data_IF_577058780072
#
_entry.id   IF_577058780072
#
_cell.length_a   1.000
_cell.length_b   1.000
_cell.length_c   1.000
_cell.angle_alpha   90.00
_cell.angle_beta   90.00
_cell.angle_gamma   90.00
#
_symmetry.space_group_name_H-M   'P 1'
#
loop_
_entity.id
_entity.type
_entity.pdbx_description
1 polymer ?
#
# COMPACT_ATOMS: atom_id res chain seq x y z
N UNK A 1 -0.86 -46.17 -57.67
CA UNK A 1 -1.39 -45.83 -59.01
C UNK A 1 -2.47 -45.17 -59.44
N UNK A 2 -2.86 -44.14 -59.54
CA UNK A 2 -3.92 -43.58 -60.77
C UNK A 2 -4.98 -42.79 -59.96
N UNK A 3 -4.86 -41.22 -59.27
CA UNK A 3 -5.69 -40.63 -59.62
C UNK A 3 -7.22 -40.96 -60.34
N UNK A 4 -8.19 -40.45 -60.21
CA UNK A 4 -9.66 -40.44 -60.41
C UNK A 4 -9.73 -38.92 -60.34
N UNK A 5 -9.80 -37.93 -61.61
CA UNK A 5 -10.10 -36.77 -61.75
C UNK A 5 -11.51 -36.13 -61.81
N UNK A 6 -12.07 -35.25 -61.26
CA UNK A 6 -12.86 -34.27 -61.04
C UNK A 6 -14.25 -34.73 -62.80
N UNK A 7 -14.93 -34.32 -62.20
CA UNK A 7 -16.54 -33.81 -63.23
C UNK A 7 -17.30 -32.93 -62.40
N UNK A 8 -17.63 -31.51 -62.37
CA UNK A 8 -18.18 -30.69 -62.20
C UNK A 8 -20.10 -30.81 -62.85
N UNK A 9 -21.04 -30.65 -61.98
CA UNK A 9 -22.42 -30.79 -62.64
C UNK A 9 -23.01 -29.59 -61.61
N UNK A 10 -23.06 -28.04 -62.31
CA UNK A 10 -23.93 -27.09 -61.66
C UNK A 10 -25.57 -27.60 -61.80
N UNK A 11 -25.73 -27.78 -60.29
CA UNK A 11 -27.27 -27.51 -60.14
C UNK A 11 -28.09 -26.53 -59.58
N UNK A 12 -28.42 -25.73 -59.78
CA UNK A 12 -28.81 -24.09 -59.28
C UNK A 12 -29.98 -24.50 -58.18
N UNK A 13 -29.88 -23.39 -56.76
CA UNK A 13 -31.08 -23.29 -56.02
C UNK A 13 -32.00 -24.50 -55.21
N UNK A 14 -32.66 -24.52 -53.85
CA UNK A 14 -32.23 -23.42 -53.09
C UNK A 14 -33.31 -24.36 -51.63
N UNK A 15 -32.77 -23.38 -50.27
CA UNK A 15 -34.05 -23.33 -49.87
C UNK A 15 -33.42 -24.47 -48.62
N UNK A 16 -32.78 -24.06 -47.18
CA UNK A 16 -33.76 -23.87 -45.97
C UNK A 16 -33.72 -25.28 -45.56
N UNK A 17 -32.80 -25.75 -44.99
CA UNK A 17 -32.93 -26.70 -43.13
C UNK A 17 -31.30 -26.14 -42.60
N UNK A 18 -32.08 -25.32 -41.38
CA UNK A 18 -31.68 -24.40 -40.36
C UNK A 18 -30.17 -25.04 -39.79
N UNK A 19 -29.11 -24.52 -40.98
CA UNK A 19 -27.79 -24.29 -40.32
C UNK A 19 -27.48 -24.17 -39.27
N UNK A 20 -27.47 -25.24 -38.35
CA UNK A 20 -26.93 -24.82 -36.60
C UNK A 20 -25.31 -24.37 -36.85
N UNK A 21 -25.36 -22.93 -36.48
CA UNK A 21 -23.70 -22.53 -36.38
C UNK A 21 -22.95 -23.78 -35.64
N UNK A 22 -22.37 -24.31 -35.93
CA UNK A 22 -20.96 -25.15 -35.15
C UNK A 22 -20.62 -24.01 -34.72
N UNK A 23 -21.27 -23.54 -33.32
CA UNK A 23 -20.20 -22.97 -32.61
C UNK A 23 -19.54 -24.19 -31.70
N UNK A 24 -18.07 -23.48 -32.62
CA UNK A 24 -17.25 -24.33 -31.43
C UNK A 24 -16.87 -23.27 -29.88
N UNK A 25 -17.73 -23.98 -28.71
CA UNK A 25 -17.20 -23.32 -28.00
C UNK A 25 -15.51 -23.00 -27.46
N UNK A 26 -14.32 -22.32 -27.66
CA UNK A 26 -13.23 -22.91 -27.29
C UNK A 26 -13.38 -22.31 -25.62
N UNK A 27 -13.47 -23.05 -24.57
CA UNK A 27 -12.75 -22.66 -22.98
C UNK A 27 -11.41 -22.20 -22.66
N UNK A 28 -11.45 -20.84 -22.72
CA UNK A 28 -10.29 -19.87 -22.07
C UNK A 28 -10.02 -20.31 -20.76
N UNK A 29 -9.25 -21.44 -20.14
CA UNK A 29 -8.94 -21.26 -19.10
C UNK A 29 -7.59 -20.41 -18.56
N UNK A 30 -8.22 -19.12 -17.89
CA UNK A 30 -7.33 -18.48 -17.53
C UNK A 30 -6.89 -18.60 -15.92
N UNK A 31 -6.05 -19.22 -15.91
CA UNK A 31 -5.03 -19.53 -14.68
C UNK A 31 -4.17 -18.15 -14.35
N UNK A 32 -4.64 -17.65 -13.39
CA UNK A 32 -3.73 -16.37 -12.81
C UNK A 32 -3.06 -18.26 -11.48
N UNK A 33 -1.63 -17.42 -11.21
CA UNK A 33 -1.26 -18.00 -10.07
C UNK A 33 -0.30 -16.68 -9.15
N UNK A 34 -1.04 -16.72 -8.12
CA UNK A 34 -0.23 -15.33 -7.34
C UNK A 34 1.30 -15.70 -6.81
N UNK A 35 1.99 -14.96 -7.71
CA UNK A 35 3.21 -15.61 -7.68
C UNK A 35 4.03 -14.89 -6.37
N UNK A 36 3.75 -14.16 -6.19
CA UNK A 36 4.33 -13.79 -4.71
C UNK A 36 3.49 -12.89 -3.45
N UNK A 37 3.19 -13.87 -1.95
CA UNK A 37 2.56 -13.20 -1.16
C UNK A 37 3.32 -11.38 -0.48
N UNK A 38 2.72 -10.32 -0.25
CA UNK A 38 3.50 -9.38 0.13
C UNK A 38 3.10 -10.05 2.23
N UNK A 39 4.07 -9.80 3.09
CA UNK A 39 3.74 -10.06 4.37
C UNK A 39 4.49 -8.67 5.08
N UNK A 40 3.53 -8.12 5.51
CA UNK A 40 3.22 -6.60 5.89
C UNK A 40 3.55 -6.83 7.48
N UNK A 41 4.08 -6.27 8.34
CA UNK A 41 4.53 -5.92 10.15
C UNK A 41 4.72 -4.82 10.23
N UNK A 42 3.37 -4.41 10.60
CA UNK A 42 3.43 -2.43 10.63
C UNK A 42 3.88 -2.49 12.57
N UNK A 43 4.04 -1.31 12.94
CA UNK A 43 4.28 -1.01 14.51
C UNK A 43 3.46 0.15 14.30
N UNK A 44 3.01 0.85 15.60
CA UNK A 44 2.29 1.95 15.81
C UNK A 44 3.36 2.99 16.08
N UNK A 45 3.34 4.23 15.70
CA UNK A 45 4.02 5.64 16.57
C UNK A 45 3.21 5.77 17.67
N UNK A 46 3.66 6.48 18.60
CA UNK A 46 3.42 6.74 19.89
C UNK A 46 3.84 8.15 20.22
N UNK A 47 3.06 8.92 20.49
CA UNK A 47 4.39 10.44 20.65
C UNK A 47 3.77 10.22 22.37
N UNK A 48 3.67 9.24 23.19
CA UNK A 48 3.19 9.21 24.71
C UNK A 48 2.48 10.66 25.02
N UNK A 49 2.13 10.72 26.45
CA UNK A 49 1.24 12.26 26.92
C UNK A 49 2.24 13.25 26.86
N UNK A 50 1.64 14.00 25.94
CA UNK A 50 1.96 15.43 25.22
C UNK A 50 1.86 16.39 26.48
N UNK A 51 2.52 17.23 27.16
CA UNK A 51 2.07 18.33 27.95
C UNK A 51 2.25 19.77 27.63
N UNK A 52 2.41 19.88 26.37
CA UNK A 52 2.62 21.54 26.26
C UNK A 52 1.31 21.38 25.27
N UNK A 53 0.92 22.74 24.65
CA UNK A 53 -0.20 22.78 23.30
C UNK A 53 0.83 22.99 21.91
N UNK A 54 1.68 22.43 21.72
CA UNK A 54 2.69 23.31 21.05
C UNK A 54 3.20 21.90 20.23
N UNK A 55 3.73 21.94 18.54
CA UNK A 55 3.32 20.52 17.94
C UNK A 55 4.59 19.40 18.32
N UNK A 56 4.31 18.57 18.50
CA UNK A 56 5.23 17.89 18.65
C UNK A 56 6.09 16.68 17.34
N UNK A 57 7.03 16.50 17.85
CA UNK A 57 7.80 15.97 16.57
C UNK A 57 8.28 14.48 17.41
N UNK A 58 8.03 13.59 16.60
CA UNK A 58 9.16 12.04 16.92
C UNK A 58 9.58 11.90 15.46
N UNK A 59 10.97 11.41 15.53
CA UNK A 59 12.01 11.14 14.53
C UNK A 59 11.75 9.41 13.77
N UNK A 60 11.73 9.35 12.77
CA UNK A 60 11.13 8.08 11.94
C UNK A 60 12.63 7.15 12.48
N UNK A 61 13.46 7.95 11.95
CA UNK A 61 15.07 7.23 12.13
C UNK A 61 15.56 6.99 13.70
N UNK A 62 15.89 6.18 14.25
CA UNK A 62 15.70 5.55 15.66
C UNK A 62 17.60 6.48 15.90
N UNK A 63 17.93 6.99 14.78
CA UNK A 63 19.06 7.80 14.89
C UNK A 63 19.31 9.26 15.23
N UNK A 64 18.41 10.20 15.87
CA UNK A 64 18.45 11.44 15.64
C UNK A 64 17.60 12.15 16.82
N UNK A 65 17.84 11.72 18.22
CA UNK A 65 17.41 12.49 19.37
C UNK A 65 17.08 14.01 19.61
N UNK A 66 18.07 14.72 18.75
CA UNK A 66 18.08 16.05 18.15
C UNK A 66 17.05 16.68 17.87
N UNK A 67 16.37 16.03 16.98
CA UNK A 67 15.07 16.13 16.50
C UNK A 67 13.83 16.15 16.93
N UNK A 68 13.45 15.03 18.17
CA UNK A 68 12.34 14.79 18.83
C UNK A 68 11.91 15.82 19.77
N UNK A 69 10.40 16.25 19.76
CA UNK A 69 10.13 17.94 20.51
C UNK A 69 8.61 17.23 21.11
N UNK A 70 8.93 17.84 21.90
CA UNK A 70 7.20 17.72 22.82
C UNK A 70 7.12 16.48 23.03
N UNK A 71 7.69 15.67 23.43
CA UNK A 71 7.63 13.64 23.17
C UNK A 71 7.31 13.37 25.24
N UNK A 72 6.06 12.82 25.08
CA UNK A 72 5.95 11.98 26.60
C UNK A 72 6.42 10.82 26.24
N UNK A 73 6.46 10.54 28.12
CA UNK A 73 7.28 9.07 28.40
C UNK A 73 6.93 8.03 27.95
N UNK A 74 6.94 7.23 27.10
CA UNK A 74 6.98 5.69 26.50
C UNK A 74 6.47 6.53 24.80
N UNK A 75 7.32 7.56 24.40
CA UNK A 75 7.53 7.82 22.66
C UNK A 75 7.72 6.38 22.41
N UNK A 76 7.82 6.47 20.57
CA UNK A 76 8.17 5.36 19.84
C UNK A 76 7.89 5.67 18.80
N UNK A 77 8.94 5.59 17.75
CA UNK A 77 8.57 5.37 16.57
C UNK A 77 8.10 4.16 16.04
N UNK A 78 7.40 4.38 14.78
CA UNK A 78 6.77 3.49 13.83
C UNK A 78 7.89 2.64 13.08
N UNK A 79 7.08 1.68 12.19
CA UNK A 79 7.65 0.84 11.52
C UNK A 79 7.07 -0.15 10.58
N UNK A 80 7.01 -0.18 9.36
CA UNK A 80 6.73 -1.50 8.51
C UNK A 80 7.54 -2.05 7.66
N UNK A 81 7.52 -3.38 8.26
CA UNK A 81 8.34 -4.46 7.36
C UNK A 81 7.75 -5.02 6.43
N UNK A 82 8.36 -4.55 5.40
CA UNK A 82 7.65 -5.39 3.96
C UNK A 82 8.51 -6.23 3.27
N UNK A 83 8.14 -7.83 3.77
CA UNK A 83 8.69 -8.71 3.46
C UNK A 83 8.12 -9.43 1.76
N UNK A 84 8.95 -9.34 0.87
CA UNK A 84 8.80 -9.69 -0.78
C UNK A 84 9.89 -10.13 -1.51
N UNK A 85 9.54 -10.56 -2.52
CA UNK A 85 10.47 -10.86 -3.41
C UNK A 85 11.65 -10.32 -3.78
N UNK A 86 12.92 -10.67 -3.82
CA UNK A 86 14.09 -10.05 -3.88
C UNK A 86 13.95 -9.48 -5.27
N UNK A 87 14.42 -7.91 -5.28
CA UNK A 87 14.20 -7.30 -6.77
C UNK A 87 13.08 -7.00 -7.02
N UNK A 88 11.57 -7.65 -6.52
CA UNK A 88 10.64 -6.63 -6.91
C UNK A 88 10.38 -5.84 -6.60
N UNK A 89 9.21 -4.67 -7.58
CA UNK A 89 8.97 -3.34 -7.77
C UNK A 89 7.83 -3.32 -6.88
N UNK A 90 8.25 -2.26 -5.51
CA UNK A 90 6.97 -2.14 -4.82
C UNK A 90 6.45 -0.83 -4.85
N UNK A 91 5.49 -0.67 -4.98
CA UNK A 91 4.84 0.65 -4.79
C UNK A 91 4.37 0.84 -3.24
N UNK A 92 4.56 2.12 -2.87
CA UNK A 92 4.23 2.64 -1.17
C UNK A 92 3.15 3.68 -1.07
N UNK A 93 2.16 4.09 -0.69
CA UNK A 93 1.29 5.12 -0.36
C UNK A 93 0.81 4.99 0.68
N UNK A 94 0.89 6.02 1.50
CA UNK A 94 0.47 6.40 2.45
C UNK A 94 -0.23 7.72 3.10
N UNK A 95 -1.61 7.82 4.16
CA UNK A 95 -1.99 9.01 4.28
C UNK A 95 -1.47 9.73 5.78
N UNK A 96 -1.80 10.95 5.66
CA UNK A 96 -1.68 11.43 6.93
C UNK A 96 -2.84 10.64 7.72
N UNK A 97 -2.60 10.84 9.47
CA UNK A 97 -3.97 10.51 10.24
C UNK A 97 -4.24 11.82 11.02
N UNK A 98 -5.29 11.05 11.32
CA UNK A 98 -5.80 12.19 12.73
C UNK A 98 -5.69 11.27 13.94
N UNK A 99 -4.72 11.77 14.74
CA UNK A 99 -5.34 11.67 16.17
C UNK A 99 -6.18 12.15 17.06
N UNK A 100 -6.58 11.37 18.44
CA UNK A 100 -7.27 11.90 19.17
C UNK A 100 -7.07 11.13 20.44
N UNK A 101 -7.18 11.93 21.44
CA UNK A 101 -7.02 11.98 22.57
C UNK A 101 -8.74 11.87 23.29
N UNK A 102 -9.80 11.56 22.93
CA UNK A 102 -10.67 11.35 22.89
C UNK A 102 -11.96 12.94 23.11
N UNK A 103 -10.92 14.16 22.79
CA UNK A 103 -11.93 15.14 23.16
C UNK A 103 -10.57 16.13 21.99
N UNK A 104 -9.46 15.85 21.56
CA UNK A 104 -9.35 17.16 20.82
C UNK A 104 -8.15 16.32 19.22
N UNK A 105 -9.18 16.34 18.60
CA UNK A 105 -8.73 15.34 17.25
C UNK A 105 -7.69 16.63 17.20
N UNK A 106 -6.13 16.42 16.35
CA UNK A 106 -5.53 16.67 15.70
C UNK A 106 -4.80 16.11 14.49
N UNK A 107 -4.01 16.60 13.52
CA UNK A 107 -3.19 15.91 12.16
C UNK A 107 -2.02 15.27 12.81
N UNK A 108 -1.43 14.42 12.49
CA UNK A 108 -0.18 13.39 12.19
C UNK A 108 -0.32 14.08 10.98
N UNK A 109 1.09 14.20 10.87
CA UNK A 109 1.88 13.91 9.33
C UNK A 109 2.98 13.43 9.28
N UNK A 110 2.97 12.12 8.59
CA UNK A 110 4.33 11.33 8.78
C UNK A 110 5.48 11.72 8.31
N UNK A 111 6.53 11.80 8.50
CA UNK A 111 7.89 11.51 7.92
C UNK A 111 8.22 9.80 7.81
N UNK A 112 8.77 9.51 6.64
CA UNK A 112 8.81 8.29 6.62
C UNK A 112 10.21 7.80 5.94
N UNK A 113 10.85 7.03 6.11
CA UNK A 113 11.93 6.47 5.77
C UNK A 113 12.04 5.15 5.58
N UNK A 114 13.30 4.96 4.36
CA UNK A 114 13.61 4.10 3.78
C UNK A 114 15.27 3.55 3.91
N UNK A 115 15.63 2.92 5.37
CA UNK A 115 16.72 2.65 5.82
C UNK A 115 17.38 4.68 6.15
N UNK A 116 18.18 5.12 5.54
CA UNK A 116 18.69 5.83 5.80
C UNK A 116 18.70 7.36 4.81
N UNK A 117 17.54 7.27 4.38
CA UNK A 117 16.98 8.24 3.09
C UNK A 117 15.32 8.37 3.57
N UNK A 118 14.87 9.75 4.01
CA UNK A 118 13.59 10.09 3.62
C UNK A 118 13.01 9.97 2.32
N UNK A 119 11.78 9.41 2.83
CA UNK A 119 11.21 9.46 1.65
C UNK A 119 10.26 10.62 1.32
N UNK A 120 10.48 11.83 0.59
CA UNK A 120 10.36 13.37 0.24
C UNK A 120 9.26 13.47 -0.42
N UNK A 121 8.41 12.13 -0.72
CA UNK A 121 7.01 12.09 -1.57
C UNK A 121 5.93 12.60 -0.62
N UNK A 122 4.96 13.70 -0.85
CA UNK A 122 4.17 13.74 -0.28
C UNK A 122 2.89 12.78 -0.25
N UNK A 123 2.22 12.77 0.93
CA UNK A 123 1.10 11.49 1.84
C UNK A 123 0.08 11.59 0.49
N UNK A 124 -0.51 10.83 0.20
CA UNK A 124 -1.29 10.21 -0.53
C UNK A 124 -1.14 9.88 -2.14
N UNK A 125 0.86 10.32 -2.75
CA UNK A 125 1.64 9.83 -3.59
C UNK A 125 1.62 8.56 -3.68
N UNK A 126 2.27 7.72 -4.23
CA UNK A 126 2.88 6.80 -4.90
C UNK A 126 4.12 6.83 -5.04
N UNK A 127 5.17 5.83 -4.03
CA UNK A 127 6.72 5.74 -4.59
C UNK A 127 7.04 4.18 -4.95
N UNK A 128 7.91 4.21 -5.81
CA UNK A 128 8.27 2.66 -6.25
C UNK A 128 9.71 2.30 -5.38
N UNK A 129 9.85 1.43 -4.54
CA UNK A 129 10.90 1.26 -4.11
C UNK A 129 11.25 0.12 -4.82
N UNK A 130 12.94 -0.40 -4.54
CA UNK A 130 13.02 -1.89 -5.17
C UNK A 130 14.14 -2.73 -3.90
N UNK A 131 12.87 -3.78 -3.72
CA UNK A 131 13.77 -5.05 -3.10
C UNK A 131 12.93 -6.27 -2.81
N UNK A 132 13.54 -7.29 -1.56
CA UNK A 132 12.61 -8.20 -1.16
C UNK A 132 12.29 -7.86 0.07
N UNK A 133 13.28 -7.79 1.18
CA UNK A 133 13.06 -7.16 2.59
C UNK A 133 13.27 -5.74 2.60
N UNK A 134 12.06 -4.69 2.88
CA UNK A 134 12.38 -3.41 3.02
C UNK A 134 12.04 -3.11 4.70
N UNK A 135 12.34 -2.09 5.08
CA UNK A 135 12.33 -1.86 6.16
C UNK A 135 11.60 -0.36 6.43
N UNK A 136 10.37 0.30 6.42
CA UNK A 136 10.15 1.70 6.16
C UNK A 136 9.64 2.31 7.82
N UNK A 137 10.96 3.22 8.24
CA UNK A 137 10.55 3.82 9.04
C UNK A 137 9.81 4.95 9.21
N UNK A 138 8.92 5.18 10.41
CA UNK A 138 7.61 5.71 10.59
C UNK A 138 7.67 6.63 11.67
N UNK A 139 7.91 8.42 11.49
CA UNK A 139 7.97 9.46 12.28
C UNK A 139 7.01 10.58 11.97
N UNK A 140 7.27 11.29 12.55
CA UNK A 140 6.36 12.76 11.65
C UNK A 140 6.41 13.51 13.12
N UNK A 141 5.31 14.69 12.16
CA UNK A 141 4.56 15.65 13.42
C UNK A 141 3.37 15.38 13.75
N UNK A 142 3.09 15.70 14.96
CA UNK A 142 1.56 16.14 15.46
C UNK A 142 1.53 17.57 15.60
N UNK A 143 0.64 18.05 14.86
CA UNK A 143 0.37 19.20 14.97
C UNK A 143 -0.26 19.83 16.37
N UNK A 144 0.28 20.84 16.84
CA UNK A 144 -0.50 21.71 18.37
C UNK A 144 -1.92 21.05 18.72
N UNK A 145 -1.16 20.76 20.35
CA UNK A 145 -3.05 20.51 20.77
C UNK A 145 -3.76 21.79 21.32
N UNK A 146 -4.71 21.51 21.59
CA UNK A 146 -5.08 22.41 22.70
C UNK A 146 -5.43 22.15 24.19
N UNK A 147 -4.57 20.92 23.99
CA UNK A 147 -4.62 20.78 26.03
C UNK A 147 -3.65 19.36 25.67
N UNK A 148 -2.93 19.16 26.67
CA UNK A 148 -2.14 17.94 27.20
C UNK A 148 -3.16 16.45 26.75
N UNK A 149 -2.17 15.35 26.38
CA UNK A 149 -2.71 14.38 26.43
C UNK A 149 -1.96 12.88 25.47
N UNK A 150 -2.67 11.85 25.44
CA UNK A 150 -1.64 10.40 24.73
C UNK A 150 -2.23 10.22 23.63
N UNK A 151 -1.33 10.57 22.46
CA UNK A 151 -1.39 10.30 21.02
C UNK A 151 -0.57 9.12 20.57
N UNK A 152 -1.63 8.68 19.68
CA UNK A 152 -0.81 7.38 19.15
C UNK A 152 -1.54 6.53 18.13
N UNK A 153 -1.23 6.20 17.26
CA UNK A 153 -1.51 5.52 15.59
C UNK A 153 -2.43 4.49 15.88
N UNK A 154 -2.11 3.29 17.29
CA UNK A 154 -2.67 2.44 17.60
C UNK A 154 -4.23 1.90 18.31
N UNK A 155 -4.64 3.36 18.98
CA UNK A 155 -5.62 3.18 19.89
C UNK A 155 -6.21 4.58 19.81
N UNK A 156 -7.46 4.84 19.29
CA UNK A 156 -8.09 6.47 19.09
C UNK A 156 -9.17 6.41 18.33
N UNK A 157 -10.41 7.25 18.36
CA UNK A 157 -11.10 7.40 18.07
C UNK A 157 -11.56 7.96 16.69
N UNK A 158 -9.66 8.39 16.18
CA UNK A 158 -8.91 9.55 14.93
C UNK A 158 -9.21 8.06 13.82
N UNK A 159 -8.49 8.60 12.78
CA UNK A 159 -8.69 8.25 11.58
C UNK A 159 -6.40 7.81 11.66
N UNK A 160 -6.60 6.70 11.41
CA UNK A 160 -4.71 5.41 11.33
C UNK A 160 -3.88 6.36 10.12
N UNK A 161 -3.10 6.12 10.17
CA UNK A 161 -2.20 6.73 9.04
C UNK A 161 -2.24 4.96 8.30
N UNK A 162 -2.81 5.15 7.07
CA UNK A 162 -3.34 3.91 6.61
C UNK A 162 -1.87 3.83 4.97
N UNK A 163 -0.84 2.60 5.40
CA UNK A 163 -0.14 2.19 4.32
C UNK A 163 -0.60 1.47 3.42
N UNK A 164 -0.70 1.62 1.91
CA UNK A 164 -1.00 0.94 0.69
C UNK A 164 0.53 0.01 -0.12
N UNK A 165 0.20 -0.96 -0.36
CA UNK A 165 1.65 -1.52 -0.69
C UNK A 165 0.95 -2.67 -1.40
N UNK A 166 1.77 -2.28 -3.16
CA UNK A 166 1.44 -3.16 -3.93
C UNK A 166 2.48 -3.66 -5.33
N UNK A 167 2.47 -4.83 -5.29
CA UNK A 167 3.81 -5.50 -6.03
C UNK A 167 3.48 -5.11 -7.65
N UNK A 168 4.46 -4.44 -7.99
CA UNK A 168 4.31 -4.21 -10.02
C UNK A 168 5.06 -4.82 -10.64
#
# INVERSE_FOLDING_TARGET
MKTLKTLSIFALAAFLSNGAFAQENADVAVSATVEAALVLTPTAVALGTIQTAEASIIDANANDDATEANLGTGAAAGSIQIQGTSGASIDVSWTNATLDNGSDPTTFTPSVWNGASELTTPAGTTVTLTGGDITIDVGGELAATSGTGTYNTSTGSGSPITFTVSYN
#
